data_IF_037783348819
#
_entry.id   IF_037783348819
#
_cell.length_a   1.000
_cell.length_b   1.000
_cell.length_c   1.000
_cell.angle_alpha   90.00
_cell.angle_beta   90.00
_cell.angle_gamma   90.00
#
_symmetry.space_group_name_H-M   'P 1'
#
loop_
_entity.id
_entity.type
_entity.pdbx_description
1 polymer ?
#
# COMPACT_ATOMS: atom_id res chain seq x y z
N UNK A 1 -8.07 13.82 -10.10
CA UNK A 1 -6.73 13.96 -9.88
C UNK A 1 -5.66 12.15 -9.91
N UNK A 2 -6.27 11.36 -9.09
CA UNK A 2 -5.63 10.21 -9.43
C UNK A 2 -6.02 9.43 -9.92
N UNK A 3 -7.04 9.39 -11.04
CA UNK A 3 -7.54 8.75 -12.12
C UNK A 3 -6.51 7.35 -12.51
N UNK A 4 -5.35 8.34 -13.24
CA UNK A 4 -4.86 7.33 -14.12
C UNK A 4 -3.72 6.40 -12.96
N UNK A 5 -3.38 6.75 -11.07
CA UNK A 5 -2.84 6.06 -10.64
C UNK A 5 -3.23 4.81 -10.52
N UNK A 6 -2.17 3.90 -10.41
CA UNK A 6 -2.47 2.38 -10.04
C UNK A 6 -3.17 2.13 -8.41
N UNK A 7 -3.71 1.16 -7.73
CA UNK A 7 -3.94 1.10 -6.74
C UNK A 7 -2.86 0.89 -6.05
N UNK A 8 -1.97 0.42 -5.98
CA UNK A 8 -0.75 0.44 -5.85
C UNK A 8 0.06 2.00 -5.24
N UNK A 9 0.17 2.58 -6.43
CA UNK A 9 0.50 4.30 -6.14
C UNK A 9 -0.29 4.81 -5.14
N UNK A 10 -2.04 4.90 -5.18
CA UNK A 10 -2.65 5.32 -4.56
C UNK A 10 -2.09 4.92 -3.00
N UNK A 11 -1.85 3.74 -2.66
CA UNK A 11 -1.35 3.42 -1.21
C UNK A 11 -0.18 4.27 -0.85
N UNK A 12 0.72 4.25 -1.69
CA UNK A 12 2.18 4.58 -1.32
C UNK A 12 1.87 6.12 -0.99
N UNK A 13 0.62 7.14 -1.23
CA UNK A 13 0.60 8.50 -1.02
C UNK A 13 -0.15 8.11 0.42
N UNK A 14 -1.07 6.73 0.38
CA UNK A 14 -1.81 7.22 1.75
C UNK A 14 -0.78 6.48 2.94
N UNK A 15 -0.14 5.73 2.77
CA UNK A 15 1.04 5.33 3.65
C UNK A 15 1.72 6.68 4.09
N UNK A 16 2.30 7.43 2.91
CA UNK A 16 3.50 8.78 3.23
C UNK A 16 2.11 9.64 4.54
N UNK A 17 0.87 9.95 4.11
CA UNK A 17 0.10 10.28 5.31
C UNK A 17 0.32 9.79 6.82
N UNK A 18 0.30 8.19 6.66
CA UNK A 18 0.63 7.45 7.80
C UNK A 18 2.03 7.87 8.27
N UNK A 19 3.23 7.67 7.40
CA UNK A 19 4.03 7.65 8.22
C UNK A 19 4.22 9.61 8.61
N UNK A 20 3.89 10.48 8.43
CA UNK A 20 3.98 11.92 8.48
C UNK A 20 3.29 12.13 9.66
N UNK A 21 2.02 11.34 10.01
CA UNK A 21 1.10 11.06 11.29
C UNK A 21 2.52 10.64 12.49
N UNK A 22 2.57 9.53 12.01
CA UNK A 22 3.68 8.83 13.09
C UNK A 22 4.77 9.76 13.23
N UNK A 23 5.38 10.36 12.71
CA UNK A 23 6.24 11.55 12.74
C UNK A 23 5.96 12.44 13.21
N UNK A 24 4.23 13.42 13.33
CA UNK A 24 3.91 14.09 13.62
C UNK A 24 4.33 15.55 13.03
N UNK A 25 4.44 15.14 11.79
CA UNK A 25 4.81 16.40 10.91
C UNK A 25 3.14 16.73 10.29
N UNK A 26 3.33 18.11 10.48
CA UNK A 26 1.70 18.55 9.43
C UNK A 26 2.01 18.50 8.07
N UNK A 27 2.87 18.26 7.59
CA UNK A 27 2.70 18.19 5.78
C UNK A 27 3.57 16.46 5.62
N UNK A 28 2.94 16.22 4.31
CA UNK A 28 3.31 15.50 3.94
C UNK A 28 4.92 15.67 2.83
N UNK A 29 6.19 15.13 3.12
CA UNK A 29 7.42 15.23 2.85
C UNK A 29 7.59 13.98 1.97
N UNK A 30 8.43 14.47 1.23
CA UNK A 30 9.10 13.33 -0.11
C UNK A 30 9.75 12.28 1.32
N UNK A 31 10.23 12.33 2.24
CA UNK A 31 10.92 10.99 3.04
C UNK A 31 9.38 10.59 2.98
N UNK A 32 8.46 11.02 3.40
CA UNK A 32 7.29 10.00 3.94
C UNK A 32 6.37 9.48 2.69
N UNK A 33 6.98 10.17 1.38
CA UNK A 33 6.39 9.27 0.59
C UNK A 33 7.45 8.06 0.05
N UNK A 34 8.73 8.18 0.09
CA UNK A 34 9.46 7.12 0.33
C UNK A 34 9.29 6.28 1.41
N UNK A 35 9.00 6.13 2.53
CA UNK A 35 8.59 5.37 3.68
C UNK A 35 7.31 4.77 2.67
N UNK A 36 6.17 5.26 2.52
CA UNK A 36 5.15 5.15 1.99
C UNK A 36 5.47 4.20 0.66
N UNK A 37 6.58 4.38 -0.27
CA UNK A 37 7.11 3.67 -1.23
C UNK A 37 7.59 2.14 -0.36
N UNK A 38 8.59 2.19 0.51
CA UNK A 38 9.40 1.50 0.71
C UNK A 38 8.04 0.40 1.27
N UNK A 39 7.11 0.55 1.88
CA UNK A 39 6.15 -0.38 2.86
C UNK A 39 5.37 -0.70 1.69
N UNK A 40 5.12 -0.22 0.71
CA UNK A 40 3.92 -0.58 -0.51
C UNK A 40 4.30 -1.54 -1.50
N UNK A 41 5.58 -1.44 -1.96
CA UNK A 41 6.17 -1.95 -2.82
C UNK A 41 7.45 -2.35 -2.56
N UNK A 42 7.98 -3.55 -1.33
CA UNK A 42 8.82 -4.25 -1.30
C UNK A 42 9.97 -4.59 -2.11
N UNK A 43 8.83 -5.58 -3.58
CA UNK A 43 9.59 -6.11 -4.22
C UNK A 43 10.29 -4.96 -5.05
N UNK A 44 9.44 -4.09 -6.11
CA UNK A 44 9.98 -2.99 -6.71
C UNK A 44 11.72 -2.43 -6.27
N UNK A 45 11.43 -2.22 -4.22
CA UNK A 45 12.61 -1.78 -3.80
C UNK A 45 13.28 -3.18 -3.81
N UNK A 46 13.30 -4.25 -3.77
CA UNK A 46 14.69 -5.27 -3.56
C UNK A 46 14.95 -5.22 -5.22
N UNK A 47 13.90 -5.04 -6.42
CA UNK A 47 14.97 -4.88 -7.71
C UNK A 47 15.80 -4.03 -7.51
N UNK A 48 15.47 -2.27 -7.00
CA UNK A 48 16.19 -1.42 -7.83
C UNK A 48 17.44 -1.14 -6.63
N UNK A 49 16.53 -1.18 -4.70
CA UNK A 49 17.72 -1.17 -3.86
C UNK A 49 18.56 -2.23 -3.36
N UNK A 50 18.23 -3.52 -4.10
CA UNK A 50 19.05 -4.64 -3.12
C UNK A 50 17.83 -5.05 -2.27
N UNK A 51 19.29 -5.84 -1.34
CA UNK A 51 18.42 -6.43 -0.16
C UNK A 51 17.22 -5.88 0.50
N UNK A 52 16.44 -6.57 1.50
CA UNK A 52 15.65 -5.81 1.89
C UNK A 52 16.42 -4.91 3.84
N UNK A 53 17.16 -5.04 3.96
CA UNK A 53 18.14 -4.39 4.98
C UNK A 53 18.40 -2.84 4.45
N UNK A 54 18.50 -2.80 2.95
CA UNK A 54 18.91 -1.32 2.24
C UNK A 54 17.35 -0.52 2.81
N UNK A 55 15.88 -1.32 2.59
CA UNK A 55 14.74 -0.15 3.12
C UNK A 55 15.12 -0.04 4.50
N UNK A 56 15.47 -0.96 5.44
CA UNK A 56 15.35 -0.49 7.16
C UNK A 56 16.18 0.21 7.54
N UNK A 57 17.83 0.41 6.31
CA UNK A 57 18.65 1.23 6.59
C UNK A 57 18.18 2.81 6.32
N UNK A 58 17.14 2.86 5.34
CA UNK A 58 16.66 4.35 4.46
C UNK A 58 15.73 4.51 5.82
N UNK A 59 15.16 3.59 6.69
CA UNK A 59 13.84 4.22 7.00
C UNK A 59 14.68 4.46 8.74
N UNK A 60 16.07 4.01 9.14
CA UNK A 60 17.11 4.44 10.27
C UNK A 60 16.93 5.51 9.93
N UNK A 61 17.30 5.96 8.72
CA UNK A 61 18.28 7.28 8.51
C UNK A 61 17.55 8.09 8.42
N UNK A 62 16.30 7.82 7.57
CA UNK A 62 15.01 9.25 7.97
C UNK A 62 14.73 10.01 9.01
N UNK A 63 14.44 8.29 10.13
CA UNK A 63 14.12 8.88 11.54
C UNK A 63 15.26 9.53 12.26
N UNK A 64 16.93 9.18 12.19
CA UNK A 64 17.50 9.96 12.52
C UNK A 64 17.81 11.75 12.20
N UNK A 65 16.90 12.05 11.05
CA UNK A 65 17.06 13.41 11.02
C UNK A 65 15.76 13.88 10.97
N UNK A 66 14.38 13.48 11.32
CA UNK A 66 13.26 13.79 11.84
C UNK A 66 13.13 14.08 12.67
N UNK A 67 13.16 15.61 13.30
CA UNK A 67 12.89 15.84 14.83
C UNK A 67 11.55 15.20 15.19
N UNK A 68 11.43 13.99 15.79
CA UNK A 68 9.88 13.41 16.77
C UNK A 68 9.26 14.38 17.34
N UNK A 69 7.93 14.45 16.92
CA UNK A 69 7.17 15.05 17.50
C UNK A 69 6.03 14.38 18.27
N UNK A 70 4.75 14.99 18.53
CA UNK A 70 3.65 13.89 19.17
C UNK A 70 2.68 13.84 17.70
N UNK A 71 2.07 12.56 18.03
CA UNK A 71 1.52 12.02 16.99
C UNK A 71 0.43 12.83 16.68
N UNK A 72 0.39 13.23 15.23
CA UNK A 72 -1.15 13.87 14.81
C UNK A 72 -1.95 12.30 14.19
N UNK A 73 -3.35 13.08 14.63
CA UNK A 73 -4.36 12.21 14.22
C UNK A 73 -4.18 11.81 13.10
N UNK A 74 -4.24 10.82 12.30
CA UNK A 74 -4.69 10.91 10.65
C UNK A 74 -6.06 11.01 10.24
N UNK A 75 -6.73 11.59 10.94
CA UNK A 75 -8.14 11.83 10.47
C UNK A 75 -7.75 13.60 10.45
N UNK A 76 -6.53 14.23 10.81
CA UNK A 76 -6.19 15.45 10.39
C UNK A 76 -6.00 15.45 9.18
N UNK A 77 -6.28 17.05 8.03
CA UNK A 77 -6.24 16.94 7.06
C UNK A 77 -4.97 17.27 7.04
N UNK A 78 -3.74 16.58 5.90
CA UNK A 78 -2.32 16.93 6.56
C UNK A 78 -2.32 17.43 4.63
N UNK A 79 -1.63 18.59 4.39
CA UNK A 79 -1.59 19.01 3.03
C UNK A 79 -0.09 18.50 2.84
N UNK A 80 0.20 17.87 1.19
CA UNK A 80 1.56 18.12 0.46
C UNK A 80 2.22 19.17 0.38
N UNK A 81 3.51 18.49 0.49
CA UNK A 81 4.51 19.88 0.03
C UNK A 81 4.50 20.37 -1.14
N UNK A 82 5.19 21.15 -1.47
CA UNK A 82 5.58 21.55 -3.22
C UNK A 82 6.43 20.88 -3.73
N UNK A 83 7.15 20.21 -2.86
CA UNK A 83 7.49 18.95 -3.56
C UNK A 83 7.48 17.81 -3.73
N UNK A 84 6.18 17.19 -2.52
CA UNK A 84 5.48 16.18 -2.86
C UNK A 84 4.68 16.67 -3.78
N UNK A 85 4.16 17.70 -4.58
CA UNK A 85 3.13 17.79 -5.76
C UNK A 85 3.66 17.66 -6.81
N UNK A 86 4.85 18.64 -6.88
CA UNK A 86 6.29 17.86 -7.91
C UNK A 86 6.69 16.45 -8.43
N UNK A 87 6.76 15.62 -6.94
CA UNK A 87 6.76 13.88 -7.52
C UNK A 87 5.47 13.36 -8.34
N UNK A 88 4.20 14.00 -7.88
CA UNK A 88 3.55 13.26 -8.42
C UNK A 88 3.14 13.74 -9.28
N UNK A 89 3.58 15.46 -10.25
CA UNK A 89 3.40 15.65 -11.31
C UNK A 89 4.43 14.78 -12.13
N UNK A 90 5.65 14.48 -11.65
CA UNK A 90 7.08 14.12 -12.77
C UNK A 90 6.43 12.47 -12.34
N UNK A 91 5.64 11.95 -11.62
CA UNK A 91 5.18 10.77 -11.98
C UNK A 91 4.60 10.43 -13.20
N UNK A 92 3.43 11.31 -13.14
CA UNK A 92 2.80 11.41 -14.76
C UNK A 92 3.44 11.83 -15.75
N UNK A 93 4.62 12.47 -15.15
CA UNK A 93 5.11 12.89 -16.69
C UNK A 93 6.30 11.77 -17.17
N UNK A 94 6.22 10.87 -16.04
CA UNK A 94 7.32 9.59 -16.77
C UNK A 94 6.71 8.19 -17.04
N UNK A 95 5.19 8.48 -16.98
CA UNK A 95 4.05 7.87 -17.60
C UNK A 95 4.00 7.67 -18.88
N UNK A 96 3.55 8.83 -18.99
CA UNK A 96 3.20 9.43 -20.24
C UNK A 96 4.45 8.98 -20.99
N UNK A 97 5.89 9.31 -20.68
CA UNK A 97 7.60 9.51 -21.51
C UNK A 97 8.06 7.68 -21.37
N UNK A 98 7.13 6.94 -20.99
CA UNK A 98 7.66 6.02 -21.20
C UNK A 98 5.94 4.96 -22.30
N UNK A 99 5.23 5.78 -22.36
CA UNK A 99 3.82 5.35 -23.19
C UNK A 99 2.75 4.36 -22.35
N UNK A 100 3.16 4.69 -20.93
CA UNK A 100 1.93 4.18 -20.04
C UNK A 100 0.79 4.47 -19.75
N UNK A 101 -0.39 4.05 -19.80
CA UNK A 101 -1.76 4.74 -19.58
C UNK A 101 -1.64 5.07 -17.98
N UNK A 102 -1.08 4.15 -16.75
CA UNK A 102 -1.65 3.79 -15.79
C UNK A 102 -0.03 4.86 -15.29
N UNK A 103 -0.10 5.52 -13.86
CA UNK A 103 1.04 5.54 -12.98
C UNK A 103 1.43 4.98 -12.10
N UNK A 104 2.16 3.70 -12.05
CA UNK A 104 2.69 3.38 -10.99
C UNK A 104 3.46 3.26 -9.71
N UNK A 105 3.92 2.59 -9.06
CA UNK A 105 4.96 2.98 -7.64
C UNK A 105 6.63 2.93 -8.74
N UNK A 106 6.49 2.23 -9.43
CA UNK A 106 7.73 2.80 -10.35
C UNK A 106 7.81 3.55 -11.00
N UNK A 107 6.73 4.67 -11.85
CA UNK A 107 6.79 5.95 -11.71
C UNK A 107 7.30 7.19 -10.22
N UNK A 108 6.63 6.69 -9.39
CA UNK A 108 6.85 7.82 -8.09
C UNK A 108 8.32 7.73 -7.33
N UNK A 109 9.02 6.07 -7.89
CA UNK A 109 10.45 5.95 -7.71
C UNK A 109 11.32 6.68 -8.50
N UNK A 110 10.47 7.12 -9.36
CA UNK A 110 11.73 8.11 -10.66
C UNK A 110 11.85 9.20 -10.30
N UNK A 111 10.03 9.34 -10.25
CA UNK A 111 10.02 10.96 -9.88
C UNK A 111 10.56 11.43 -8.74
N UNK A 112 10.49 10.81 -7.52
CA UNK A 112 11.57 11.06 -6.61
C UNK A 112 13.31 11.42 -6.37
N UNK A 113 13.81 10.59 -7.06
CA UNK A 113 15.04 10.59 -7.81
C UNK A 113 15.21 11.86 -8.39
N UNK A 114 13.61 12.47 -9.31
CA UNK A 114 14.19 13.98 -9.76
C UNK A 114 13.55 15.07 -9.13
N UNK A 115 13.33 15.22 -8.26
CA UNK A 115 12.88 16.22 -7.11
C UNK A 115 14.57 16.02 -6.22
N UNK A 116 15.02 17.21 -7.00
CA UNK A 116 16.74 17.64 -6.54
C UNK A 116 16.84 17.98 -5.49
N UNK A 117 17.32 17.85 -4.76
CA UNK A 117 17.73 18.66 -3.02
C UNK A 117 16.50 17.82 -2.08
N UNK A 118 15.71 17.18 -2.72
CA UNK A 118 14.32 16.67 -1.47
C UNK A 118 15.89 15.54 -0.76
N UNK A 119 15.11 14.87 0.39
CA UNK A 119 15.93 13.64 1.43
C UNK A 119 15.89 12.75 0.47
N UNK A 120 14.25 12.11 -0.15
CA UNK A 120 14.24 11.31 -0.43
C UNK A 120 14.95 10.97 -1.65
N UNK A 121 15.52 12.03 -2.22
CA UNK A 121 16.20 11.73 -3.83
C UNK A 121 18.26 12.15 -3.27
N UNK A 122 18.32 12.81 -2.39
CA UNK A 122 19.56 12.24 -1.49
C UNK A 122 19.53 10.70 -1.15
N UNK A 123 18.73 10.21 0.10
CA UNK A 123 18.84 8.87 0.23
C UNK A 123 18.62 7.55 -1.10
N UNK A 124 18.32 8.16 -1.63
CA UNK A 124 18.04 7.23 -3.29
C UNK A 124 19.11 7.21 -3.53
N UNK A 125 19.82 8.44 -3.76
CA UNK A 125 21.36 8.76 -4.84
C UNK A 125 22.47 8.13 -3.79
N UNK A 126 22.37 8.23 -2.81
CA UNK A 126 23.72 7.79 -1.98
C UNK A 126 24.11 5.98 -2.21
N UNK A 127 22.12 5.42 -2.44
CA UNK A 127 22.29 4.17 -2.67
C UNK A 127 22.84 3.83 -3.79
N UNK A 128 23.31 4.39 -4.83
CA UNK A 128 23.28 4.58 -5.94
C UNK A 128 22.67 4.02 -7.27
N UNK A 129 21.09 4.69 -6.37
CA UNK A 129 19.89 4.80 -7.83
C UNK A 129 20.19 5.96 -8.58
N UNK A 130 19.86 5.41 -9.59
CA UNK A 130 19.60 6.50 -11.30
C UNK A 130 18.93 6.53 -11.46
N UNK A 131 17.93 7.52 -12.58
CA UNK A 131 16.60 7.44 -13.01
C UNK A 131 16.51 6.79 -14.40
N UNK A 132 17.66 7.05 -15.19
CA UNK A 132 17.94 6.53 -16.64
C UNK A 132 17.94 4.65 -16.58
N UNK A 133 18.73 4.00 -15.40
CA UNK A 133 18.64 2.54 -15.44
C UNK A 133 17.44 1.58 -15.37
N UNK A 134 16.64 2.61 -14.14
CA UNK A 134 15.23 2.28 -14.06
C UNK A 134 14.20 2.37 -15.37
N UNK A 135 14.29 3.45 -15.99
CA UNK A 135 13.78 4.11 -17.21
C UNK A 135 14.32 3.23 -18.20
N UNK A 136 15.31 2.44 -18.52
CA UNK A 136 15.40 1.62 -19.49
C UNK A 136 14.85 0.06 -19.16
N UNK A 137 14.82 -0.18 -18.02
CA UNK A 137 14.60 -1.28 -17.32
C UNK A 137 12.74 -1.58 -17.44
N UNK A 138 11.99 -0.26 -17.13
CA UNK A 138 10.28 -0.13 -17.14
C UNK A 138 10.05 -0.23 -18.53
N UNK A 139 10.91 0.45 -19.67
CA UNK A 139 10.55 0.84 -20.97
C UNK A 139 11.22 -0.73 -21.82
N UNK A 140 11.12 -1.74 -21.07
CA UNK A 140 11.16 -3.33 -21.75
C UNK A 140 10.21 -3.91 -20.97
N UNK A 141 9.45 -3.42 -20.02
CA UNK A 141 8.43 -4.38 -19.05
C UNK A 141 7.14 -3.78 -20.31
N UNK A 142 6.62 -4.79 -20.43
CA UNK A 142 5.41 -4.85 -20.83
C UNK A 142 4.28 -3.88 -20.34
N UNK A 143 3.53 -2.85 -20.39
CA UNK A 143 2.59 -1.79 -19.52
C UNK A 143 1.76 -2.75 -18.71
N UNK A 144 2.46 -2.56 -17.76
CA UNK A 144 2.04 -3.48 -16.88
C UNK A 144 -0.10 -3.06 -16.04
N UNK A 145 -0.78 -3.26 -17.30
CA UNK A 145 -1.92 -3.42 -17.51
C UNK A 145 -2.63 -3.62 -15.92
N UNK A 146 -3.26 -2.80 -15.23
CA UNK A 146 -3.39 -2.64 -13.94
C UNK A 146 -3.27 -4.29 -13.05
N UNK A 147 -3.35 -4.01 -11.97
CA UNK A 147 -3.13 -5.09 -11.48
C UNK A 147 -3.80 -6.78 -11.31
N UNK A 148 -2.75 -7.28 -11.86
CA UNK A 148 -2.53 -8.53 -12.08
C UNK A 148 -2.32 -8.95 -10.27
N UNK A 149 -3.47 -8.96 -9.33
CA UNK A 149 -2.80 -9.18 -7.95
C UNK A 149 -2.71 -10.62 -7.80
N UNK A 150 -1.59 -11.34 -8.45
CA UNK A 150 -0.70 -12.75 -8.14
C UNK A 150 -0.72 -12.43 -6.47
N UNK A 151 -1.22 -13.14 -5.58
CA UNK A 151 -0.80 -13.35 -4.24
C UNK A 151 0.44 -13.76 -4.71
N UNK A 152 1.84 -13.12 -4.18
CA UNK A 152 2.63 -13.82 -4.39
C UNK A 152 3.07 -14.61 -3.16
N UNK A 153 2.96 -15.87 -3.03
CA UNK A 153 3.33 -17.03 -2.17
C UNK A 153 3.77 -16.87 -1.17
N UNK A 154 4.83 -15.79 -1.20
CA UNK A 154 5.31 -15.22 0.54
C UNK A 154 5.51 -14.07 0.54
N UNK A 155 4.45 -13.35 0.24
CA UNK A 155 4.20 -12.06 1.03
C UNK A 155 3.37 -11.95 2.10
N UNK A 156 4.57 -11.80 3.77
CA UNK A 156 3.92 -12.76 4.76
C UNK A 156 2.69 -12.54 5.38
N UNK A 157 2.16 -13.13 5.94
CA UNK A 157 0.51 -13.20 6.61
C UNK A 157 -0.10 -12.03 6.63
N UNK A 158 0.67 -11.01 7.45
CA UNK A 158 0.23 -9.38 6.94
C UNK A 158 0.18 -8.87 6.07
N UNK A 159 0.36 -8.62 4.94
CA UNK A 159 0.49 -8.32 3.86
C UNK A 159 -0.93 -8.87 3.04
N UNK A 160 -1.01 -9.98 3.24
CA UNK A 160 -2.53 -10.94 2.28
C UNK A 160 -3.67 -9.86 3.56
N UNK A 161 -3.77 -10.23 4.83
CA UNK A 161 -4.63 -9.90 5.58
C UNK A 161 -4.98 -8.77 5.33
N UNK A 162 -3.86 -7.48 4.67
CA UNK A 162 -4.09 -6.07 4.78
C UNK A 162 -4.74 -5.86 3.40
N UNK A 163 -4.49 -7.18 2.61
CA UNK A 163 -5.31 -6.71 1.53
C UNK A 163 -6.60 -7.49 1.10
N UNK A 164 -6.93 -8.66 2.01
CA UNK A 164 -8.20 -8.98 2.54
C UNK A 164 -9.40 -8.01 3.09
N UNK A 165 -8.80 -7.09 4.12
CA UNK A 165 -9.50 -6.16 4.71
C UNK A 165 -10.04 -5.02 3.64
N UNK A 166 -8.36 -4.74 3.13
CA UNK A 166 -9.05 -3.60 2.10
C UNK A 166 -10.56 -3.75 1.27
N UNK A 167 -9.97 -5.27 0.49
CA UNK A 167 -11.05 -5.39 -0.37
C UNK A 167 -12.81 -5.72 0.59
N UNK A 168 -12.33 -5.94 1.95
CA UNK A 168 -13.86 -5.94 2.58
C UNK A 168 -14.38 -4.67 3.35
N UNK A 169 -13.40 -3.82 3.34
CA UNK A 169 -13.64 -2.03 3.07
C UNK A 169 -14.67 -1.38 1.84
N UNK A 170 -13.47 -2.03 1.09
CA UNK A 170 -14.31 -1.49 -0.22
C UNK A 170 -15.51 -2.30 -1.16
N UNK A 171 -16.24 -3.33 -0.09
CA UNK A 171 -16.64 -4.58 -0.70
C UNK A 171 -16.83 -4.61 -2.12
N UNK A 172 -15.65 -5.02 -2.38
CA UNK A 172 -15.26 -5.38 -3.96
C UNK A 172 -14.79 -6.85 -3.57
N UNK A 173 -16.08 -7.46 -4.76
CA UNK A 173 -15.74 -9.31 -4.73
C UNK A 173 -14.42 -9.85 -5.52
N UNK A 174 -14.35 -9.07 -6.53
CA UNK A 174 -13.24 -9.06 -7.50
C UNK A 174 -11.65 -9.15 -6.88
N UNK A 175 -11.86 -8.22 -5.87
CA UNK A 175 -10.66 -7.69 -5.01
C UNK A 175 -10.48 -8.80 -3.73
N UNK A 176 -11.81 -9.45 -3.51
CA UNK A 176 -11.85 -10.40 -2.10
C UNK A 176 -11.17 -11.83 -2.39
N UNK A 177 -12.06 -11.81 -3.78
CA UNK A 177 -12.42 -13.62 -4.92
C UNK A 177 -10.79 -14.10 -4.79
N UNK A 178 -9.51 -13.25 -4.77
CA UNK A 178 -8.33 -13.83 -5.02
C UNK A 178 -7.89 -14.91 -3.20
N UNK A 179 -8.52 -14.13 -2.17
CA UNK A 179 -8.00 -14.86 -0.83
C UNK A 179 -9.02 -16.14 -1.18
N UNK A 180 -9.70 -16.46 -1.55
CA UNK A 180 -10.88 -17.86 -1.59
C UNK A 180 -10.14 -18.52 -2.28
N UNK A 181 -9.57 -19.72 -1.80
CA UNK A 181 -9.52 -21.17 -2.74
C UNK A 181 -10.93 -21.47 -3.33
N UNK A 182 -10.57 -22.34 -4.40
CA UNK A 182 -11.33 -23.25 -4.91
C UNK A 182 -12.80 -24.20 -3.93
N UNK A 183 -11.60 -24.17 -3.11
CA UNK A 183 -12.38 -25.41 -2.34
C UNK A 183 -12.56 -24.74 -1.23
N UNK A 184 -12.26 -23.41 -0.60
CA UNK A 184 -11.99 -22.80 0.50
C UNK A 184 -14.01 -22.94 1.75
N UNK A 185 -13.86 -22.97 2.65
CA UNK A 185 -14.95 -22.95 3.71
C UNK A 185 -14.87 -21.53 3.93
N UNK A 186 -16.77 -20.59 4.22
CA UNK A 186 -16.66 -19.88 4.72
C UNK A 186 -17.63 -20.04 5.98
N UNK A 187 -17.36 -19.76 7.84
CA UNK A 187 -18.58 -19.62 8.02
C UNK A 187 -18.86 -18.71 9.03
N UNK A 188 -20.27 -18.25 8.63
CA UNK A 188 -20.51 -17.27 10.45
C UNK A 188 -20.73 -17.13 10.98
N UNK A 189 -21.13 -15.73 11.94
CA UNK A 189 -21.05 -15.89 12.80
C UNK A 189 -22.24 -16.47 14.10
N UNK A 190 -22.95 -16.84 12.94
CA UNK A 190 -24.50 -18.05 13.22
C UNK A 190 -23.96 -19.64 13.11
N UNK A 191 -22.82 -19.92 12.98
CA UNK A 191 -22.11 -21.15 12.06
C UNK A 191 -22.83 -21.70 10.55
N UNK A 192 -23.54 -21.03 10.40
CA UNK A 192 -23.56 -21.34 8.69
C UNK A 192 -22.17 -21.62 7.86
N UNK A 193 -22.38 -22.63 6.91
CA UNK A 193 -21.30 -22.78 6.22
C UNK A 193 -21.24 -22.84 4.77
N UNK A 194 -20.77 -21.76 3.92
CA UNK A 194 -20.55 -21.52 2.48
C UNK A 194 -19.41 -23.02 1.92
N UNK A 195 -19.22 -23.59 1.63
CA UNK A 195 -18.32 -24.21 0.27
C UNK A 195 -18.05 -23.81 -0.90
N UNK A 196 -16.82 -23.62 -1.03
CA UNK A 196 -16.58 -23.44 -2.17
C UNK A 196 -16.59 -21.77 -2.78
N UNK A 197 -15.46 -21.18 -3.31
CA UNK A 197 -15.67 -20.02 -3.58
C UNK A 197 -16.85 -19.08 -4.72
N UNK A 198 -17.33 -19.69 -5.60
CA UNK A 198 -18.46 -19.78 -5.95
C UNK A 198 -20.20 -19.29 -5.18
N UNK A 199 -20.25 -20.39 -4.00
CA UNK A 199 -21.10 -20.09 -3.31
C UNK A 199 -20.95 -19.23 -2.30
N UNK A 200 -20.08 -18.73 -2.11
CA UNK A 200 -19.52 -17.52 -1.40
C UNK A 200 -19.62 -16.26 -2.30
N UNK A 201 -19.42 -16.14 -3.59
CA UNK A 201 -19.38 -14.93 -4.72
C UNK A 201 -20.95 -14.86 -4.20
N UNK A 202 -21.74 -15.93 -4.83
CA UNK A 202 -23.42 -15.59 -4.89
C UNK A 202 -24.10 -15.24 -3.47
N UNK A 203 -23.25 -14.98 -2.61
CA UNK A 203 -24.15 -15.37 -0.89
C UNK A 203 -23.04 -13.54 -0.60
N UNK A 204 -22.17 -13.07 -1.28
CA UNK A 204 -21.38 -12.28 -1.20
C UNK A 204 -21.75 -11.02 -0.70
N UNK A 205 -22.88 -10.17 -1.04
CA UNK A 205 -23.53 -9.31 -0.68
C UNK A 205 -24.52 -9.44 0.72
N UNK A 206 -24.85 -10.79 0.90
CA UNK A 206 -25.65 -11.06 1.99
C UNK A 206 -24.59 -11.42 3.16
N UNK A 207 -23.11 -11.70 2.97
CA UNK A 207 -22.17 -12.17 4.05
C UNK A 207 -21.27 -10.32 4.67
N UNK A 208 -21.32 -9.49 3.19
CA UNK A 208 -20.28 -8.79 3.59
C UNK A 208 -21.20 -7.70 3.71
N UNK A 209 -22.33 -7.46 3.56
CA UNK A 209 -23.14 -6.15 3.25
C UNK A 209 -23.66 -5.28 4.95
N UNK A 210 -23.19 -5.80 6.06
CA UNK A 210 -23.64 -5.69 7.23
C UNK A 210 -22.43 -5.09 8.07
N UNK A 211 -20.54 -5.48 7.03
CA UNK A 211 -19.64 -5.16 7.19
C UNK A 211 -19.09 -3.52 6.39
N UNK A 212 -19.62 -3.54 5.31
CA UNK A 212 -19.52 -2.30 4.13
C UNK A 212 -19.96 -1.23 4.94
N UNK A 213 -20.64 -0.90 5.74
CA UNK A 213 -21.00 0.60 6.51
C UNK A 213 -20.48 0.80 7.50
N UNK A 214 -19.72 -0.37 8.21
CA UNK A 214 -19.39 0.06 9.59
C UNK A 214 -17.68 0.27 9.79
N UNK A 215 -17.36 1.22 10.50
CA UNK A 215 -15.77 0.99 10.62
C UNK A 215 -15.25 -0.37 11.61
N UNK A 216 -15.13 -1.54 10.56
CA UNK A 216 -14.56 -2.62 11.74
C UNK A 216 -13.05 -2.28 12.22
N UNK A 217 -12.76 -2.73 12.93
CA UNK A 217 -11.27 -2.37 13.43
C UNK A 217 -11.34 -4.12 14.14
N UNK A 218 -10.41 -4.55 12.92
CA UNK A 218 -9.54 -6.10 13.29
C UNK A 218 -8.46 -5.88 14.63
N UNK A 219 -9.01 -6.24 15.45
CA UNK A 219 -7.84 -6.51 16.88
C UNK A 219 -7.28 -8.02 16.57
N UNK A 220 -5.87 -8.04 16.13
CA UNK A 220 -4.88 -9.41 15.85
C UNK A 220 -4.80 -9.71 17.25
N UNK A 221 -5.17 -10.55 17.50
CA UNK A 221 -4.91 -11.23 19.02
C UNK A 221 -3.79 -12.56 18.27
N UNK A 222 -2.59 -12.28 18.90
CA UNK A 222 -1.49 -13.14 18.51
C UNK A 222 -0.81 -14.17 17.44
N UNK A 223 0.55 -14.20 16.91
CA UNK A 223 1.09 -15.10 15.68
C UNK A 223 0.97 -15.85 16.25
N UNK A 224 0.09 -17.18 16.00
CA UNK A 224 0.06 -18.53 15.79
C UNK A 224 0.54 -19.33 14.71
N UNK A 225 0.92 -20.47 14.31
CA UNK A 225 0.92 -21.02 13.26
C UNK A 225 -0.49 -22.32 13.15
N UNK A 226 -1.17 -21.62 13.14
CA UNK A 226 -2.45 -22.45 12.90
C UNK A 226 -3.57 -21.94 11.76
N UNK A 227 -4.91 -22.71 11.70
CA UNK A 227 -5.65 -21.95 11.13
C UNK A 227 -6.46 -20.73 11.71
N UNK A 228 -6.97 -20.09 11.04
CA UNK A 228 -6.98 -18.64 11.68
C UNK A 228 -8.30 -18.55 11.31
N UNK A 229 -8.30 -18.23 12.88
CA UNK A 229 -10.08 -17.81 13.44
C UNK A 229 -9.87 -16.26 13.89
N UNK A 230 -10.59 -15.65 12.59
CA UNK A 230 -10.94 -14.61 12.65
C UNK A 230 -12.39 -14.43 13.60
N UNK A 231 -11.67 -13.83 14.66
CA UNK A 231 -13.22 -13.05 16.04
C UNK A 231 -13.41 -11.66 15.56
N UNK A 232 -14.85 -11.55 15.36
CA UNK A 232 -15.04 -10.60 15.55
C UNK A 232 -14.99 -9.61 16.07
N UNK A 233 -14.48 -8.35 16.51
CA UNK A 233 -15.39 -7.59 17.72
C UNK A 233 -15.93 -5.81 17.43
N UNK A 234 -17.47 -5.97 17.12
CA UNK A 234 -17.72 -4.89 16.77
C UNK A 234 -18.00 -4.05 17.95
N UNK A 235 -17.04 -2.72 17.94
CA UNK A 235 -16.94 -1.57 19.54
C UNK A 235 -18.36 -0.87 18.88
N UNK A 236 -19.45 -1.37 19.89
CA UNK A 236 -20.75 -0.89 19.93
C UNK A 236 -20.30 0.86 21.14
N UNK A 237 -19.85 1.52 20.23
CA UNK A 237 -19.83 2.90 21.32
C UNK A 237 -21.13 3.47 22.22
N UNK A 238 -20.86 3.22 23.36
CA UNK A 238 -22.16 3.41 24.23
C UNK A 238 -21.89 5.21 24.05
N UNK A 239 -23.36 5.37 23.52
CA UNK A 239 -24.12 6.93 23.66
C UNK A 239 -23.35 7.64 25.09
#
# INVERSE_FOLDING_TARGET
MFERYTERARRVIFFARYEASQYGSPYIETEHMLLGLLREDPALCRQFLGPSNVAASIRTEIESQITPRERISTSVDMPLTEECKKVLKLAAEESERLGQRHIGTEHVLVALLRVEGSLAARLLRERGLKAAPIREQLAKAPDSAGPKVRPEPNGGAISTLDSFLAGLKWYNWERLAPFFAQNTHFVDSKGKCWRGRDEIEKQFEVLFAPYAKKNVTFVHEGLYPGPMNLRWQTSCGKT
#
